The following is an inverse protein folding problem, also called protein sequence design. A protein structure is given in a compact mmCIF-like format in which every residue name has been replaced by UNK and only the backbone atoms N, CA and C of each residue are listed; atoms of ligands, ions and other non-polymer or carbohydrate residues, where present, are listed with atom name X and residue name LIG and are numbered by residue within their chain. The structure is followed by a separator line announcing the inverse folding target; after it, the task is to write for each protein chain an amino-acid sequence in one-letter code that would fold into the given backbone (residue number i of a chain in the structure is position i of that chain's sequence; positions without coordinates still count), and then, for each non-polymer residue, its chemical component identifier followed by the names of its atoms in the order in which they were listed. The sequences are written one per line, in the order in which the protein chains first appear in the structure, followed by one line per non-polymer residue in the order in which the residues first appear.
data_IF_306714581697
#
_entry.id   IF_306714581697
#
_cell.length_a   1.000
_cell.length_b   1.000
_cell.length_c   1.000
_cell.angle_alpha   90.00
_cell.angle_beta   90.00
_cell.angle_gamma   90.00
#
_symmetry.space_group_name_H-M   'P 1'
#
loop_
_entity.id
_entity.type
_entity.pdbx_description
1 polymer ?
#
# COMPACT_ATOMS: atom_id res chain seq x y z
N UNK A 1 2.67 -19.73 11.46
CA UNK A 1 3.40 -19.77 10.71
C UNK A 1 3.12 -19.44 8.77
N UNK A 2 3.23 -18.44 8.40
CA UNK A 2 3.13 -18.23 7.09
C UNK A 2 3.38 -19.38 6.07
N UNK A 3 2.82 -19.62 5.48
CA UNK A 3 3.14 -20.88 4.06
C UNK A 3 3.74 -20.36 3.06
N UNK A 4 5.31 -20.60 3.05
CA UNK A 4 5.71 -20.45 1.74
C UNK A 4 5.11 -21.31 0.42
N UNK A 5 5.29 -19.94 -0.24
CA UNK A 5 4.46 -20.89 -1.76
C UNK A 5 5.89 -21.09 -2.54
N UNK A 6 5.95 -22.74 -2.69
CA UNK A 6 7.38 -22.97 -3.29
C UNK A 6 6.99 -22.78 -5.24
N UNK A 7 8.54 -21.94 -5.98
CA UNK A 7 8.33 -21.90 -7.11
C UNK A 7 7.69 -20.41 -7.69
N UNK A 8 7.47 -20.62 -8.71
CA UNK A 8 7.68 -18.94 -9.38
C UNK A 8 5.74 -18.65 -9.36
N UNK A 9 5.68 -17.64 -9.03
CA UNK A 9 4.37 -17.16 -8.93
C UNK A 9 3.76 -15.78 -9.30
N UNK A 10 2.53 -15.38 -10.02
CA UNK A 10 2.50 -13.72 -10.23
C UNK A 10 0.92 -13.47 -9.79
N UNK A 11 0.95 -12.65 -10.08
CA UNK A 11 -0.43 -12.09 -9.97
C UNK A 11 -1.46 -12.39 -11.10
N UNK A 12 -2.78 -12.14 -10.21
CA UNK A 12 -3.92 -12.21 -11.30
C UNK A 12 -4.87 -11.39 -11.48
N UNK A 13 -5.00 -10.37 -12.06
CA UNK A 13 -6.24 -9.39 -12.03
C UNK A 13 -6.00 -8.85 -13.60
N UNK A 14 -7.55 -8.21 -13.28
CA UNK A 14 -7.80 -8.19 -14.89
C UNK A 14 -8.61 -6.42 -14.95
N UNK A 15 -9.00 -5.91 -14.09
CA UNK A 15 -9.38 -4.25 -13.70
C UNK A 15 -8.13 -3.82 -13.36
N UNK A 16 -7.98 -2.28 -13.95
CA UNK A 16 -7.76 -1.52 -13.44
C UNK A 16 -7.64 -1.46 -12.10
N UNK A 17 -6.61 -0.91 -11.41
CA UNK A 17 -6.08 -1.05 -10.23
C UNK A 17 -5.72 0.53 -9.52
N UNK A 18 -5.72 1.05 -8.41
CA UNK A 18 -4.70 2.20 -7.54
C UNK A 18 -3.71 1.93 -6.96
N UNK A 19 -2.40 1.79 -6.96
CA UNK A 19 -1.25 1.25 -5.88
C UNK A 19 -0.94 3.00 -5.39
N UNK A 20 -1.44 2.82 -3.96
CA UNK A 20 -0.93 4.29 -3.83
C UNK A 20 0.07 3.92 -2.31
N UNK A 21 1.40 4.42 -2.36
CA UNK A 21 2.31 4.66 -2.23
C UNK A 21 2.10 5.73 -1.06
N UNK A 22 2.57 5.70 0.74
CA UNK A 22 3.03 6.74 1.58
C UNK A 22 3.51 6.58 2.52
N UNK A 23 4.45 7.71 2.93
CA UNK A 23 5.71 7.01 3.74
C UNK A 23 5.75 8.13 5.14
N UNK A 24 6.33 7.80 5.90
CA UNK A 24 6.92 9.01 6.78
C UNK A 24 8.63 9.29 6.71
N UNK A 25 8.86 10.27 7.07
CA UNK A 25 10.11 10.73 6.78
C UNK A 25 10.71 11.50 8.15
N UNK A 26 11.69 10.50 9.03
CA UNK A 26 12.13 11.38 10.27
C UNK A 26 13.24 11.88 9.95
N UNK A 27 12.90 13.44 10.05
CA UNK A 27 14.38 14.21 9.66
C UNK A 27 14.91 14.59 10.83
N UNK A 28 14.68 14.25 12.36
CA UNK A 28 14.98 14.69 13.33
C UNK A 28 14.45 13.44 14.16
N UNK A 29 15.87 12.65 14.44
CA UNK A 29 15.80 11.27 15.18
C UNK A 29 15.60 11.53 16.75
N UNK A 30 16.33 12.77 17.79
CA UNK A 30 16.04 13.04 18.36
C UNK A 30 14.51 13.15 18.95
N UNK A 31 14.26 13.27 17.90
CA UNK A 31 11.76 13.97 18.28
C UNK A 31 11.22 12.61 18.65
N UNK A 32 11.48 11.81 19.19
CA UNK A 32 10.57 11.00 19.31
C UNK A 32 9.22 11.07 19.55
N UNK A 33 9.01 12.70 20.55
CA UNK A 33 7.54 12.92 20.57
C UNK A 33 7.57 13.31 19.29
N UNK A 34 8.07 13.88 18.19
CA UNK A 34 7.68 14.57 17.01
C UNK A 34 7.05 13.26 16.21
N UNK A 35 7.57 12.39 15.92
CA UNK A 35 7.54 11.28 15.17
C UNK A 35 6.78 9.78 15.31
N UNK A 36 7.29 9.35 16.83
CA UNK A 36 6.23 8.51 17.40
C UNK A 36 5.19 8.54 16.97
N UNK A 37 4.29 9.35 17.68
CA UNK A 37 2.69 9.21 17.11
C UNK A 37 2.48 9.74 15.86
N UNK A 38 2.71 9.62 15.14
CA UNK A 38 2.61 9.89 13.41
C UNK A 38 3.19 8.22 13.38
N UNK A 39 3.79 7.63 13.55
CA UNK A 39 4.34 5.92 12.98
C UNK A 39 3.20 5.25 13.69
N UNK A 40 2.58 5.86 14.87
CA UNK A 40 1.54 4.96 15.75
C UNK A 40 -0.05 4.84 14.85
N UNK A 41 -0.22 6.23 13.80
CA UNK A 41 -1.58 6.48 13.38
C UNK A 41 -2.15 5.61 12.18
N UNK A 42 -0.96 5.23 11.80
CA UNK A 42 -1.09 4.07 10.35
C UNK A 42 -1.65 2.69 11.02
N UNK A 43 -1.93 2.03 11.72
CA UNK A 43 -1.68 0.99 12.00
C UNK A 43 -3.48 0.44 11.78
N UNK A 44 -3.80 1.77 12.41
CA UNK A 44 -5.59 0.95 13.16
C UNK A 44 -6.03 1.82 11.60
N UNK A 45 -5.38 2.85 10.96
CA UNK A 45 -6.28 3.22 9.79
C UNK A 45 -5.97 1.67 8.58
N UNK A 46 -4.96 1.19 8.00
CA UNK A 46 -5.25 0.05 7.77
C UNK A 46 -5.96 -1.08 8.30
N UNK A 47 -6.47 -1.11 9.66
CA UNK A 47 -7.34 -2.39 10.27
C UNK A 47 -8.46 -1.87 10.12
N UNK A 48 -9.20 -0.62 10.00
CA UNK A 48 -9.91 -0.28 9.29
C UNK A 48 -10.12 -0.51 8.30
N UNK A 49 -9.76 -0.14 7.25
CA UNK A 49 -9.68 -0.91 5.58
C UNK A 49 -10.10 -2.16 5.15
N UNK A 50 -9.14 -2.90 6.35
CA UNK A 50 -9.04 -4.63 5.88
C UNK A 50 -10.14 -5.30 6.32
N UNK A 51 -10.96 -4.25 7.34
CA UNK A 51 -12.19 -4.74 7.80
C UNK A 51 -13.71 -4.71 6.91
N UNK A 52 -13.29 -3.50 6.28
CA UNK A 52 -14.52 -3.00 5.53
C UNK A 52 -14.17 -3.25 4.02
N UNK A 53 -14.86 -4.23 3.24
CA UNK A 53 -14.42 -4.71 1.86
C UNK A 53 -15.14 -3.49 1.09
N UNK A 54 -16.37 -3.04 1.43
CA UNK A 54 -16.60 -1.72 1.10
C UNK A 54 -15.78 -0.60 0.52
N UNK A 55 -14.45 -0.36 1.11
CA UNK A 55 -14.07 0.76 1.30
C UNK A 55 -12.81 0.67 -0.33
N UNK A 56 -13.06 -0.28 -1.04
CA UNK A 56 -12.22 -0.84 -2.47
C UNK A 56 -10.61 -1.16 -1.75
N UNK A 57 -9.95 -1.34 -0.87
CA UNK A 57 -9.02 -1.65 0.00
C UNK A 57 -8.99 -2.92 -0.30
N UNK A 58 -7.94 -2.98 -1.32
CA UNK A 58 -7.38 -4.76 -1.33
C UNK A 58 -5.94 -5.13 -1.07
N UNK A 59 -5.20 -4.48 -0.55
CA UNK A 59 -4.33 -5.02 0.68
C UNK A 59 -3.42 -4.02 1.02
N UNK A 60 -2.07 -3.97 1.31
CA UNK A 60 -1.17 -3.37 1.85
C UNK A 60 0.41 -4.30 2.38
N UNK A 61 1.19 -3.53 1.47
CA UNK A 61 2.48 -4.16 2.38
C UNK A 61 3.23 -2.76 3.07
N UNK A 62 4.02 -3.23 4.16
CA UNK A 62 4.73 -2.47 4.84
C UNK A 62 6.25 -2.72 4.59
N UNK A 63 7.09 -1.41 4.76
CA UNK A 63 8.60 -1.57 4.10
C UNK A 63 9.20 -0.91 5.53
N UNK A 64 10.08 -1.51 5.91
CA UNK A 64 10.78 -0.35 7.42
C UNK A 64 12.05 0.14 6.50
N UNK A 65 12.07 1.56 6.18
CA UNK A 65 13.21 1.77 5.70
C UNK A 65 14.20 2.79 6.90
N UNK A 66 15.72 3.37 6.66
CA UNK A 66 16.49 3.58 7.78
C UNK A 66 16.00 5.60 8.06
N UNK A 67 14.94 5.91 7.00
CA UNK A 67 14.31 7.30 7.92
C UNK A 67 13.34 7.27 8.19
N UNK A 68 12.39 5.93 8.06
CA UNK A 68 10.94 6.03 8.64
C UNK A 68 10.26 4.92 7.28
N UNK A 69 8.66 4.60 7.71
CA UNK A 69 8.20 2.90 6.81
C UNK A 69 7.73 3.71 5.85
N UNK A 70 7.61 3.10 5.16
CA UNK A 70 6.51 3.10 3.33
C UNK A 70 5.38 1.99 3.52
N UNK A 71 4.08 2.71 3.06
CA UNK A 71 3.28 1.38 3.03
C UNK A 71 3.13 1.66 1.46
N UNK A 72 2.70 0.78 1.12
CA UNK A 72 2.37 0.04 -0.59
C UNK A 72 0.65 0.20 -0.10
N UNK A 73 0.04 0.50 -0.49
CA UNK A 73 -1.39 0.01 -0.65
C UNK A 73 -2.11 -0.32 -1.93
N UNK A 74 -3.18 -1.13 -2.28
CA UNK A 74 -3.58 -1.51 -3.34
C UNK A 74 -4.77 -1.50 -3.22
N UNK A 75 -5.44 -0.48 -4.01
CA UNK A 75 -6.91 -0.48 -4.34
C UNK A 75 -7.61 -0.82 -5.28
N UNK A 76 -9.02 -0.75 -5.60
CA UNK A 76 -9.24 -0.99 -7.19
C UNK A 76 -9.61 0.28 -7.41
N UNK A 77 -9.50 1.11 -6.72
CA UNK A 77 -9.75 2.62 -8.41
C UNK A 77 -9.03 4.02 -7.01
N UNK A 78 -8.80 5.08 -7.84
CA UNK A 78 -8.55 6.22 -7.64
C UNK A 78 -9.48 6.58 -6.48
N UNK A 79 -11.13 6.62 -7.05
CA UNK A 79 -12.32 7.33 -6.50
C UNK A 79 -12.36 6.20 -4.89
N UNK A 80 -11.77 5.59 -5.15
CA UNK A 80 -11.89 4.56 -3.36
C UNK A 80 -10.83 5.22 -2.70
N UNK A 81 -9.56 5.38 -2.66
CA UNK A 81 -8.72 6.06 -2.17
C UNK A 81 -9.14 7.47 -1.54
N UNK A 82 -10.08 8.63 -1.93
CA UNK A 82 -10.60 9.60 -2.19
C UNK A 82 -11.84 9.70 -1.06
N UNK A 83 -12.37 8.96 -1.14
CA UNK A 83 -13.25 8.43 -0.92
C UNK A 83 -12.92 8.55 0.85
N UNK A 84 -12.05 7.49 1.01
CA UNK A 84 -11.67 6.91 2.05
C UNK A 84 -10.74 8.29 2.62
N UNK A 85 -10.08 9.23 2.55
CA UNK A 85 -9.63 10.59 2.31
C UNK A 85 -10.30 11.28 3.00
N UNK A 86 -11.41 11.14 2.36
CA UNK A 86 -12.39 12.35 2.68
C UNK A 86 -13.66 12.04 3.81
N UNK A 87 -13.43 10.55 3.97
CA UNK A 87 -14.58 9.90 5.05
C UNK A 87 -14.09 11.05 6.26
N UNK A 88 -15.49 11.23 6.71
CA UNK A 88 -15.62 12.39 8.45
C UNK A 88 -15.80 11.43 9.24
N UNK A 89 -15.51 10.20 8.98
CA UNK A 89 -15.83 9.01 10.39
C UNK A 89 -15.05 8.06 10.52
N UNK A 90 -13.98 8.55 9.26
CA UNK A 90 -12.98 7.16 8.91
C UNK A 90 -12.06 7.96 10.16
N UNK A 91 -10.73 7.03 10.37
CA UNK A 91 -9.81 7.17 11.26
C UNK A 91 -8.40 8.41 10.85
N UNK A 92 -9.23 8.38 8.73
CA UNK A 92 -8.10 9.03 8.35
C UNK A 92 -8.05 10.89 8.58
N UNK A 93 -9.01 11.52 8.86
CA UNK A 93 -9.08 12.62 8.96
C UNK A 93 -8.32 13.26 10.55
N UNK A 94 -8.80 12.56 11.71
CA UNK A 94 -8.58 12.63 13.33
C UNK A 94 -6.64 12.61 12.70
N UNK A 95 -6.27 11.37 12.37
CA UNK A 95 -4.86 11.46 12.25
C UNK A 95 -4.19 12.73 11.13
N UNK A 96 -4.69 12.97 10.27
CA UNK A 96 -4.24 14.01 9.56
C UNK A 96 -4.51 15.28 10.06
N UNK A 97 -5.29 15.79 10.96
CA UNK A 97 -5.47 17.24 11.52
C UNK A 97 -4.61 16.68 13.30
N UNK A 98 -4.20 15.55 13.94
CA UNK A 98 -3.18 15.42 14.63
C UNK A 98 -1.61 15.49 14.55
N UNK A 99 -1.38 15.15 12.93
CA UNK A 99 -0.17 15.14 11.98
C UNK A 99 -0.13 16.77 11.62
N UNK A 100 -1.23 17.54 11.01
CA UNK A 100 -1.23 19.50 11.05
C UNK A 100 -0.54 19.95 11.95
N UNK A 101 -1.72 19.83 13.57
CA UNK A 101 -0.79 20.01 14.60
C UNK A 101 0.32 20.48 15.12
N UNK A 102 0.91 19.04 15.27
CA UNK A 102 2.24 18.54 15.59
C UNK A 102 3.33 18.89 14.56
N UNK A 103 2.87 19.23 13.54
CA UNK A 103 4.10 19.49 11.87
C UNK A 103 3.93 21.30 12.33
N UNK A 104 2.86 22.17 12.79
CA UNK A 104 3.04 23.28 13.03
C UNK A 104 3.99 23.62 14.28
N UNK A 105 3.32 23.04 15.46
CA UNK A 105 4.23 23.08 16.55
C UNK A 105 6.27 22.39 16.52
N UNK A 106 6.49 21.78 15.28
CA UNK A 106 7.56 21.16 15.29
C UNK A 106 8.29 21.08 13.75
N UNK A 107 8.42 22.30 13.26
CA UNK A 107 8.38 22.88 11.88
C UNK A 107 9.44 21.30 11.56
N UNK A 108 9.88 20.72 10.45
CA UNK A 108 10.39 20.09 9.87
C UNK A 108 11.20 18.82 10.60
N UNK A 109 10.73 18.33 11.79
CA UNK A 109 10.71 16.71 12.36
C UNK A 109 10.16 15.72 11.68
N UNK A 110 9.37 15.83 11.35
CA UNK A 110 8.99 14.85 10.43
C UNK A 110 7.97 15.30 9.34
N UNK A 111 8.41 14.40 8.28
CA UNK A 111 7.50 14.49 7.13
C UNK A 111 6.50 13.91 6.40
N UNK A 112 5.51 13.49 5.62
CA UNK A 112 4.76 12.74 5.26
C UNK A 112 4.84 13.21 3.74
N UNK A 113 4.85 12.11 3.25
CA UNK A 113 4.73 12.00 1.30
C UNK A 113 3.75 10.56 1.24
N UNK A 114 3.32 11.33 -0.32
CA UNK A 114 2.70 10.00 -0.67
C UNK A 114 2.25 10.12 -2.29
N UNK A 115 2.01 9.60 -2.99
CA UNK A 115 2.18 9.17 -4.68
C UNK A 115 1.16 7.97 -4.45
N UNK A 116 0.09 8.75 -5.99
CA UNK A 116 -1.03 7.77 -6.20
C UNK A 116 -0.94 7.01 -7.82
N UNK A 117 -0.41 5.85 -8.21
CA UNK A 117 -0.87 5.36 -9.23
C UNK A 117 -1.76 4.71 -9.61
N UNK A 118 -2.35 5.73 -10.66
CA UNK A 118 -3.49 4.55 -11.42
C UNK A 118 -3.00 4.10 -12.82
N UNK A 119 -3.16 2.31 -12.73
CA UNK A 119 -2.43 1.65 -13.44
C UNK A 119 -3.34 0.72 -13.86
N UNK A 120 -2.78 0.20 -15.21
CA UNK A 120 -4.26 -0.48 -16.46
C UNK A 120 -2.94 -1.84 -16.37
N UNK A 121 -2.30 -1.64 -16.26
CA UNK A 121 -0.85 -2.59 -16.32
C UNK A 121 -0.11 -3.01 -15.52
N UNK A 122 0.54 -3.92 -15.01
CA UNK A 122 1.37 -4.30 -13.74
C UNK A 122 1.78 -5.91 -13.81
N UNK A 123 3.33 -6.00 -13.70
CA UNK A 123 3.86 -7.14 -13.90
C UNK A 123 5.11 -7.20 -12.58
N UNK A 124 4.49 -8.24 -12.11
CA UNK A 124 5.11 -9.29 -10.68
C UNK A 124 5.28 -10.89 -10.90
N UNK A 125 6.65 -10.70 -10.17
CA UNK A 125 7.09 -12.26 -9.91
C UNK A 125 7.28 -12.62 -8.88
N UNK A 126 6.92 -13.78 -8.14
CA UNK A 126 7.64 -14.08 -6.47
C UNK A 126 8.03 -15.40 -6.94
N UNK A 127 9.25 -15.80 -6.04
CA UNK A 127 9.60 -16.66 -6.06
C UNK A 127 10.30 -17.31 -4.85
N UNK A 128 9.76 -18.56 -4.62
CA UNK A 128 9.67 -19.28 -3.04
C UNK A 128 10.01 -18.35 -1.60
N UNK A 129 8.03 -17.68 -2.08
CA UNK A 129 7.60 -16.61 -0.65
C UNK A 129 6.03 -16.89 -0.81
N UNK A 130 6.07 -16.11 0.71
CA UNK A 130 4.58 -15.97 0.86
C UNK A 130 3.65 -15.20 -0.04
N UNK A 131 2.71 -15.48 -0.71
CA UNK A 131 1.87 -14.30 -1.46
C UNK A 131 2.31 -12.81 -0.76
N UNK A 132 2.35 -12.06 -1.27
CA UNK A 132 2.60 -10.70 -1.32
C UNK A 132 2.56 -9.67 -2.19
N UNK A 133 2.41 -8.32 -2.07
CA UNK A 133 2.10 -7.09 -3.03
C UNK A 133 0.87 -7.34 -3.78
N UNK A 134 0.91 -7.28 -4.75
CA UNK A 134 -0.28 -7.79 -5.97
C UNK A 134 -0.53 -8.78 -5.92
N UNK A 135 0.21 -10.10 -5.79
CA UNK A 135 -0.62 -11.50 -5.42
C UNK A 135 -1.36 -11.63 -4.35
N UNK A 136 -1.17 -10.69 -3.14
CA UNK A 136 -1.92 -11.37 -2.15
C UNK A 136 -3.07 -10.12 -2.00
N UNK A 137 -2.78 -8.56 -2.25
CA UNK A 137 -4.01 -8.09 -2.87
C UNK A 137 -5.38 -8.26 -4.07
N UNK A 138 -4.37 -9.42 -4.40
CA UNK A 138 -5.61 -9.56 -5.92
C UNK A 138 -5.89 -11.08 -5.63
N UNK A 139 -5.03 -12.03 -6.76
CA UNK A 139 -4.92 -13.32 -6.73
C UNK A 139 -3.82 -13.79 -7.21
N UNK A 140 -3.07 -15.43 -7.01
CA UNK A 140 -1.77 -15.59 -7.07
C UNK A 140 -1.95 -16.64 -8.01
N UNK A 141 -1.25 -16.90 -9.30
CA UNK A 141 -1.01 -17.87 -9.95
C UNK A 141 0.27 -18.52 -10.11
N UNK A 142 0.69 -19.24 -10.64
CA UNK A 142 1.66 -20.33 -10.79
C UNK A 142 2.54 -20.10 -12.34
N UNK A 143 3.42 -19.14 -12.48
CA UNK A 143 4.52 -18.81 -13.71
C UNK A 143 4.56 -20.56 -14.29
N UNK A 144 4.06 -20.42 -15.63
CA UNK A 144 3.92 -21.62 -16.53
C UNK A 144 3.79 -20.80 -18.21
N UNK A 145 4.67 -21.65 -19.41
CA UNK A 145 4.39 -21.26 -20.39
C UNK A 145 4.66 -19.73 -21.11
N UNK A 146 3.40 -19.26 -21.01
CA UNK A 146 3.24 -17.77 -21.77
C UNK A 146 3.45 -16.78 -20.67
N UNK A 147 3.25 -17.22 -19.54
CA UNK A 147 4.31 -15.84 -17.98
C UNK A 147 5.07 -16.82 -17.86
N UNK A 148 6.53 -17.01 -18.70
CA UNK A 148 7.96 -17.05 -18.06
C UNK A 148 8.48 -15.38 -18.89
N UNK A 149 7.85 -15.12 -19.64
CA UNK A 149 8.77 -13.53 -20.04
C UNK A 149 7.81 -12.59 -19.20
N UNK A 150 8.56 -11.67 -18.71
CA UNK A 150 8.21 -10.42 -18.14
C UNK A 150 6.75 -9.52 -19.01
N UNK A 151 7.34 -9.27 -20.19
CA UNK A 151 6.58 -9.05 -21.07
C UNK A 151 5.61 -9.01 -21.64
N UNK A 152 5.08 -10.87 -21.52
CA UNK A 152 4.11 -11.57 -21.54
C UNK A 152 3.17 -11.55 -20.26
N UNK A 153 3.72 -11.15 -19.11
CA UNK A 153 2.88 -10.64 -17.99
C UNK A 153 2.49 -9.44 -18.04
N UNK A 154 3.33 -8.36 -18.58
CA UNK A 154 2.52 -7.43 -18.11
C UNK A 154 1.45 -6.80 -19.46
N UNK A 155 2.11 -7.45 -20.53
CA UNK A 155 1.16 -7.45 -21.52
C UNK A 155 -0.53 -7.86 -21.54
N UNK A 156 -0.51 -8.67 -20.34
CA UNK A 156 -1.39 -9.09 -19.69
C UNK A 156 -3.10 -8.51 -19.36
N UNK A 157 -3.30 -7.63 -20.06
CA UNK A 157 -4.89 -7.15 -20.43
C UNK A 157 -5.60 -8.27 -21.25
N UNK A 158 -6.23 -9.02 -20.52
CA UNK A 158 -7.74 -9.85 -20.66
C UNK A 158 -8.72 -8.70 -21.20
N UNK A 159 -8.99 -8.80 -22.12
CA UNK A 159 -9.97 -8.12 -22.98
C UNK A 159 -11.51 -8.02 -21.79
N UNK A 160 -11.69 -7.07 -21.53
CA UNK A 160 -13.40 -6.44 -21.24
C UNK A 160 -14.26 -8.21 -21.57
#
# INVERSE_FOLDING_TARGET
MTRIAAGRWTHEHTADLTVFLIGMRINRFWRPDAWGPVLAAMPPMLAELSRDPESGFLGYRMLLGGRGPVVVQYWRSTEDVYRYAADRDSKHRPAWTAFNKRARKLPGAVGIWHETYQITRAESMYVDMPPTGLAAATSAVPVSGRLDRASARLARITPN
#
